data_IF_673385846310
#
_entry.id   IF_673385846310
#
_cell.length_a   1.000
_cell.length_b   1.000
_cell.length_c   1.000
_cell.angle_alpha   90.00
_cell.angle_beta   90.00
_cell.angle_gamma   90.00
#
_symmetry.space_group_name_H-M   'P 1'
#
loop_
_entity.id
_entity.type
_entity.pdbx_description
1 polymer ?
#
# COMPACT_ATOMS: atom_id res chain seq x y z
N UNK A 1 -12.03 -1.67 -17.29
CA UNK A 1 -11.92 -3.06 -16.69
C UNK A 1 -10.88 -2.60 -15.59
N UNK A 2 -10.67 -2.36 -14.07
CA UNK A 2 -9.70 -2.41 -13.33
C UNK A 2 -9.17 -3.20 -13.14
N UNK A 3 -7.55 -3.40 -12.75
CA UNK A 3 -6.73 -4.10 -12.34
C UNK A 3 -6.93 -4.53 -11.17
N UNK A 4 -6.30 -5.80 -10.49
CA UNK A 4 -6.05 -6.26 -9.57
C UNK A 4 -5.25 -5.93 -8.43
N UNK A 5 -4.74 -5.38 -7.62
CA UNK A 5 -3.74 -4.56 -6.46
C UNK A 5 -3.36 -5.41 -5.32
N UNK A 6 -2.51 -5.71 -4.75
CA UNK A 6 -1.89 -6.12 -3.52
C UNK A 6 -1.61 -5.01 -3.10
N UNK A 7 -1.47 -4.20 -1.55
CA UNK A 7 -0.74 -3.65 -0.79
C UNK A 7 -0.40 -4.00 0.02
N UNK A 8 0.74 -3.92 0.79
CA UNK A 8 1.04 -4.42 2.57
C UNK A 8 1.63 -2.97 2.91
N UNK A 9 0.95 -3.73 4.10
CA UNK A 9 0.47 -2.75 5.21
C UNK A 9 1.33 -2.97 6.32
N UNK A 10 2.41 -2.72 6.92
CA UNK A 10 3.21 -2.99 8.06
C UNK A 10 2.42 -2.74 9.08
N UNK A 11 2.58 -3.52 10.68
CA UNK A 11 1.77 -3.60 11.90
C UNK A 11 2.71 -2.11 12.56
N UNK A 12 2.12 -1.81 13.56
CA UNK A 12 2.37 -0.31 14.16
C UNK A 12 3.76 0.13 14.32
N UNK A 13 4.50 -1.13 14.50
CA UNK A 13 6.26 -0.91 14.17
C UNK A 13 6.81 -0.95 12.96
N UNK A 14 5.98 -0.82 12.17
CA UNK A 14 6.60 -1.35 10.24
C UNK A 14 7.47 -2.31 9.79
N UNK A 15 7.41 -2.68 8.81
CA UNK A 15 8.48 -3.66 8.46
C UNK A 15 9.52 -3.32 8.65
N UNK A 16 10.39 -4.31 9.04
CA UNK A 16 11.71 -4.40 8.79
C UNK A 16 12.56 -3.99 7.78
N UNK A 17 14.04 -3.74 8.00
CA UNK A 17 14.32 -3.03 6.44
C UNK A 17 14.78 -4.71 5.64
N UNK A 18 14.62 -5.51 6.68
CA UNK A 18 15.03 -7.49 5.61
C UNK A 18 13.55 -7.77 5.19
N UNK A 19 13.15 -7.24 6.00
CA UNK A 19 10.52 -7.80 4.86
C UNK A 19 10.60 -6.53 3.86
N UNK A 20 11.17 -5.26 4.16
CA UNK A 20 11.08 -4.64 2.98
C UNK A 20 12.01 -4.61 1.47
N UNK A 21 13.24 -5.18 1.99
CA UNK A 21 14.48 -5.62 0.69
C UNK A 21 13.65 -7.41 0.35
N UNK A 22 12.78 -8.22 1.29
CA UNK A 22 12.42 -9.11 0.44
C UNK A 22 11.12 -8.91 -0.34
N UNK A 23 10.59 -7.76 0.25
CA UNK A 23 9.38 -7.56 -0.49
C UNK A 23 9.96 -6.81 -2.36
N UNK A 24 10.48 -5.80 -2.24
CA UNK A 24 11.20 -5.75 -3.22
C UNK A 24 11.89 -6.73 -4.27
N UNK A 25 12.43 -7.57 -3.61
CA UNK A 25 12.88 -8.75 -4.48
C UNK A 25 11.74 -9.69 -4.81
N UNK A 26 10.51 -9.42 -4.09
CA UNK A 26 8.85 -10.25 -5.17
C UNK A 26 8.55 -9.31 -5.21
N UNK A 27 8.85 -8.40 -6.22
CA UNK A 27 8.18 -7.32 -7.19
C UNK A 27 7.42 -5.89 -6.78
N UNK A 28 7.43 -5.75 -5.20
CA UNK A 28 6.76 -5.15 -4.85
C UNK A 28 7.20 -3.72 -4.97
N UNK A 29 6.62 -2.93 -5.51
CA UNK A 29 7.32 -1.14 -5.27
C UNK A 29 6.45 -0.42 -3.97
N UNK A 30 7.81 0.04 -3.46
CA UNK A 30 7.74 0.92 -2.33
C UNK A 30 6.71 2.05 -2.84
N UNK A 31 5.77 2.88 -1.90
CA UNK A 31 4.82 3.39 -2.43
C UNK A 31 4.57 4.56 -1.10
N UNK A 32 4.21 5.62 -0.35
CA UNK A 32 4.19 6.40 0.34
C UNK A 32 2.53 6.96 0.01
N UNK A 33 1.86 7.06 0.88
CA UNK A 33 0.51 7.82 1.51
C UNK A 33 0.68 9.59 1.35
N UNK A 34 1.88 9.80 1.18
CA UNK A 34 2.57 11.46 1.69
C UNK A 34 2.81 11.79 2.73
N UNK A 35 2.68 13.00 3.08
CA UNK A 35 3.44 13.37 4.13
C UNK A 35 2.95 13.06 5.72
N UNK A 36 1.99 12.27 5.84
CA UNK A 36 1.20 12.12 6.80
C UNK A 36 1.65 10.61 7.57
N UNK A 37 1.80 10.17 8.76
CA UNK A 37 1.81 9.05 9.51
C UNK A 37 0.26 8.90 9.72
N UNK A 38 -0.16 7.61 9.05
CA UNK A 38 -1.38 7.13 9.13
C UNK A 38 -0.74 6.01 10.33
N UNK A 39 -1.83 5.52 10.79
CA UNK A 39 -1.85 4.56 11.64
C UNK A 39 -2.45 3.08 10.94
N UNK A 40 -1.87 1.98 11.48
CA UNK A 40 -2.04 0.48 10.74
C UNK A 40 -3.37 0.68 10.01
N UNK A 41 -4.49 0.47 10.68
CA UNK A 41 -6.19 0.50 9.94
C UNK A 41 -6.47 1.46 8.97
N UNK A 42 -5.71 2.83 9.51
CA UNK A 42 -5.88 4.08 8.83
C UNK A 42 -5.58 4.22 7.11
N UNK A 43 -4.17 3.35 7.26
CA UNK A 43 -3.31 2.85 6.33
C UNK A 43 -4.11 2.22 5.45
N UNK A 44 -4.70 1.43 5.82
CA UNK A 44 -5.30 -0.20 4.97
C UNK A 44 -6.62 0.80 3.87
N UNK A 45 -7.64 1.22 5.38
CA UNK A 45 -8.52 2.02 4.59
C UNK A 45 -8.35 3.10 3.59
N UNK A 46 -7.43 3.59 3.54
CA UNK A 46 -6.81 4.63 2.42
C UNK A 46 -6.34 4.36 1.21
N UNK A 47 -5.53 2.86 1.44
CA UNK A 47 -5.21 2.20 0.28
C UNK A 47 -6.34 1.51 -0.80
N UNK A 48 -7.22 0.98 0.60
CA UNK A 48 -8.34 0.70 -0.55
C UNK A 48 -9.40 1.55 -1.39
N UNK A 49 -9.35 2.76 -0.61
CA UNK A 49 -10.33 3.82 -1.32
C UNK A 49 -9.46 4.26 -2.50
N UNK A 50 -8.43 4.56 -2.54
CA UNK A 50 -7.46 5.32 -3.23
C UNK A 50 -7.78 4.02 -4.25
N UNK A 51 -7.29 3.22 -4.42
CA UNK A 51 -7.37 2.10 -5.57
C UNK A 51 -8.80 2.06 -5.94
N UNK A 52 -9.80 1.66 -5.03
CA UNK A 52 -10.99 1.99 -5.47
C UNK A 52 -11.42 3.23 -6.24
N UNK A 53 -11.03 4.57 -6.32
CA UNK A 53 -11.01 5.47 -7.09
C UNK A 53 -10.48 5.33 -8.35
N UNK A 54 -9.62 5.21 -8.39
CA UNK A 54 -8.47 5.26 -9.63
C UNK A 54 -8.94 4.05 -10.41
N UNK A 55 -9.39 2.41 -9.70
CA UNK A 55 -10.16 2.34 -10.64
C UNK A 55 -11.52 1.95 -11.37
N UNK A 56 -11.92 3.02 -10.72
CA UNK A 56 -13.50 3.95 -11.29
C UNK A 56 -13.19 4.97 -12.15
N UNK A 57 -11.93 5.60 -12.45
CA UNK A 57 -11.53 6.40 -12.97
C UNK A 57 -11.07 6.12 -14.43
N UNK A 58 -10.41 4.49 -14.34
CA UNK A 58 -9.69 3.90 -15.71
C UNK A 58 -10.93 3.39 -16.43
N UNK A 59 -12.05 3.31 -16.42
CA UNK A 59 -13.35 2.75 -16.63
C UNK A 59 -13.47 3.79 -18.13
#
# INVERSE_FOLDING_TARGET
>A
TGKDVTILIGPEGDFTPEEVEMSVKAGFTPATFGNTRLRTETAALYAVSAIHVINDLKK
#
